data_IF_571682220448
#
_entry.id   IF_571682220448
#
_cell.length_a   1.000
_cell.length_b   1.000
_cell.length_c   1.000
_cell.angle_alpha   90.00
_cell.angle_beta   90.00
_cell.angle_gamma   90.00
#
_symmetry.space_group_name_H-M   'P 1'
#
loop_
_entity.id
_entity.type
_entity.pdbx_description
1 polymer ?
#
# COMPACT_ATOMS: atom_id res chain seq x y z
N UNK A 1 18.20 8.32 -5.36
CA UNK A 1 17.55 7.81 -6.80
C UNK A 1 17.10 6.47 -6.37
N UNK A 2 18.30 5.70 -6.59
CA UNK A 2 17.95 3.94 -6.88
C UNK A 2 17.84 3.86 -4.91
N UNK A 3 18.51 4.39 -4.06
CA UNK A 3 18.38 3.99 -2.85
C UNK A 3 17.46 4.21 -2.47
N UNK A 4 16.41 5.39 -2.58
CA UNK A 4 15.27 6.23 -2.52
C UNK A 4 14.12 5.18 -2.99
N UNK A 5 14.40 4.58 -4.70
CA UNK A 5 13.34 3.66 -5.07
C UNK A 5 13.13 2.50 -4.26
N UNK A 6 14.33 1.98 -4.01
CA UNK A 6 14.54 0.40 -2.95
C UNK A 6 13.40 0.89 -1.66
N UNK A 7 13.49 2.01 -0.92
CA UNK A 7 13.11 2.55 0.18
C UNK A 7 11.60 2.00 -0.22
N UNK A 8 11.21 2.85 -1.17
CA UNK A 8 9.62 3.21 -1.37
C UNK A 8 9.04 2.06 -1.40
N UNK A 9 10.08 0.99 -2.33
CA UNK A 9 9.43 -0.38 -2.61
C UNK A 9 9.69 -1.48 -1.66
N UNK A 10 10.47 -0.92 -0.65
CA UNK A 10 10.80 -1.80 0.40
C UNK A 10 9.41 -1.70 1.51
N UNK A 11 8.83 -0.05 1.62
CA UNK A 11 7.96 0.21 2.61
C UNK A 11 6.71 -0.56 2.09
N UNK A 12 6.17 -0.40 0.46
CA UNK A 12 5.02 -0.74 0.23
C UNK A 12 5.37 -2.31 0.59
N UNK A 13 6.03 -3.33 0.22
CA UNK A 13 6.05 -4.69 0.60
C UNK A 13 5.95 -4.97 1.93
N UNK A 14 6.65 -4.06 3.22
CA UNK A 14 6.42 -4.22 4.42
C UNK A 14 5.08 -4.02 5.20
N UNK A 15 4.21 -2.64 4.60
CA UNK A 15 2.85 -2.78 4.89
C UNK A 15 2.41 -3.74 3.78
N UNK A 16 2.47 -4.26 3.22
CA UNK A 16 1.73 -5.42 2.92
C UNK A 16 1.60 -6.88 3.61
N UNK A 17 3.06 -6.92 4.07
CA UNK A 17 3.27 -8.09 4.42
C UNK A 17 3.54 -7.85 6.17
N UNK A 18 2.64 -6.96 6.58
CA UNK A 18 2.70 -6.68 8.16
C UNK A 18 1.46 -7.46 8.54
N UNK A 19 0.51 -6.25 7.52
CA UNK A 19 -1.07 -6.54 7.82
C UNK A 19 -1.60 -7.77 7.06
N UNK A 20 -1.08 -8.46 6.34
CA UNK A 20 -1.41 -9.91 5.70
C UNK A 20 -1.49 -10.83 6.61
N UNK A 21 -0.83 -10.61 7.72
CA UNK A 21 -0.62 -11.34 8.79
C UNK A 21 -1.82 -11.66 10.08
N UNK A 22 -2.04 -10.24 9.79
CA UNK A 22 -3.69 -10.21 11.09
C UNK A 22 -4.35 -11.01 10.82
N UNK A 23 -5.12 -11.10 12.05
CA UNK A 23 -6.71 -11.45 12.05
C UNK A 23 -7.79 -10.26 12.01
N UNK A 24 -7.64 -9.13 12.56
CA UNK A 24 -8.20 -7.87 12.22
C UNK A 24 -7.25 -6.56 12.31
N UNK A 25 -8.19 -5.69 11.57
CA UNK A 25 -6.72 -4.32 12.04
C UNK A 25 -6.91 -3.08 12.44
N UNK A 26 -6.99 -2.71 13.30
CA UNK A 26 -7.28 -1.65 14.50
C UNK A 26 -7.05 -0.29 13.87
N UNK A 27 -7.59 0.80 14.30
CA UNK A 27 -7.32 2.20 13.87
C UNK A 27 -5.86 2.61 14.72
N UNK A 28 -5.30 2.41 16.19
CA UNK A 28 -4.39 2.53 16.92
C UNK A 28 -3.02 1.51 15.49
N UNK A 29 -3.17 0.10 14.83
CA UNK A 29 -1.98 -0.19 14.14
C UNK A 29 -1.82 0.47 12.99
N UNK A 30 -3.22 0.89 12.37
CA UNK A 30 -2.97 1.87 10.97
C UNK A 30 -2.39 3.28 11.40
N UNK A 31 -2.32 3.78 12.30
CA UNK A 31 -1.39 4.83 12.93
C UNK A 31 0.12 5.01 13.40
N UNK A 32 0.11 3.72 13.69
CA UNK A 32 1.32 3.05 14.00
C UNK A 32 2.59 2.56 12.93
N UNK A 33 1.78 2.05 11.87
CA UNK A 33 1.73 1.64 10.28
C UNK A 33 2.59 2.99 9.60
N UNK A 34 2.20 3.96 9.81
CA UNK A 34 2.15 5.37 9.31
C UNK A 34 3.08 5.91 9.94
N UNK A 35 3.38 5.73 11.03
CA UNK A 35 4.61 6.22 11.70
C UNK A 35 5.62 5.56 11.43
N UNK A 36 5.76 4.23 10.92
CA UNK A 36 6.69 3.41 10.83
C UNK A 36 7.13 3.62 9.06
N UNK A 37 6.30 4.71 8.01
CA UNK A 37 6.78 4.85 6.77
C UNK A 37 8.37 5.88 6.98
N UNK A 38 8.31 6.71 8.25
CA UNK A 38 9.79 7.11 8.05
C UNK A 38 10.90 7.04 8.54
N UNK A 39 10.70 5.60 9.27
CA UNK A 39 11.36 4.69 9.57
C UNK A 39 12.02 3.96 8.53
N UNK A 40 11.12 3.49 7.56
CA UNK A 40 11.33 2.52 6.28
C UNK A 40 12.11 3.57 4.95
N UNK A 41 11.39 4.93 5.23
CA UNK A 41 12.27 5.61 4.48
C UNK A 41 13.69 6.35 4.64
N UNK A 42 13.65 6.26 5.63
CA UNK A 42 14.89 6.65 6.22
C UNK A 42 16.07 6.54 5.61
N UNK A 43 17.29 7.07 5.30
CA UNK A 43 17.18 9.04 5.63
C UNK A 43 16.83 9.50 4.53
N UNK A 44 15.70 9.14 3.61
CA UNK A 44 14.84 10.22 2.78
C UNK A 44 13.50 10.18 3.78
N UNK A 45 12.98 11.64 3.10
CA UNK A 45 11.68 12.06 4.26
C UNK A 45 10.63 11.15 3.42
N UNK A 46 9.58 10.52 4.29
CA UNK A 46 8.18 10.11 4.14
C UNK A 46 7.17 11.29 3.86
N UNK A 47 7.68 12.65 3.43
CA UNK A 47 6.73 13.85 3.57
C UNK A 47 5.67 13.48 2.19
N UNK A 48 6.53 13.40 0.99
CA UNK A 48 6.79 13.15 -0.22
C UNK A 48 5.73 12.12 -0.73
N UNK A 49 5.55 10.72 0.20
CA UNK A 49 4.85 9.95 -0.13
C UNK A 49 3.67 9.60 -0.01
N UNK A 50 3.11 8.74 -0.59
CA UNK A 50 1.13 8.56 -1.11
C UNK A 50 1.53 7.48 -1.12
N UNK A 51 0.25 6.67 0.34
CA UNK A 51 0.26 5.45 0.48
C UNK A 51 -1.29 5.21 -0.07
N UNK A 52 -1.25 3.68 -0.24
CA UNK A 52 -3.12 3.34 -0.17
C UNK A 52 -2.77 1.97 -0.20
N UNK A 53 -3.35 1.90 1.57
CA UNK A 53 -3.33 0.37 1.91
C UNK A 53 -5.04 -0.26 1.67
N UNK A 54 -5.19 -1.09 0.99
CA UNK A 54 -6.21 -2.19 0.51
C UNK A 54 -6.33 -3.60 0.71
N UNK A 55 -8.09 -3.59 1.70
CA UNK A 55 -7.76 -5.34 1.94
C UNK A 55 -9.33 -5.68 0.86
N UNK A 56 -8.75 -6.62 -0.24
CA UNK A 56 -9.28 -6.86 -1.20
C UNK A 56 -9.73 -8.29 -1.29
N UNK A 57 -11.50 -8.69 -1.32
CA UNK A 57 -11.47 -9.86 -1.30
C UNK A 57 -11.96 -10.03 -2.37
N UNK A 58 -11.54 -11.88 -2.84
CA UNK A 58 -11.68 -12.21 -4.40
C UNK A 58 -13.50 -12.84 -4.35
N UNK A 59 -14.27 -12.20 -4.85
CA UNK A 59 -15.70 -12.85 -4.82
C UNK A 59 -15.76 -13.96 -6.08
N UNK A 60 -14.77 -13.77 -6.65
CA UNK A 60 -14.89 -14.91 -7.99
C UNK A 60 -13.74 -15.17 -8.54
N UNK A 61 -13.33 -15.89 -9.89
CA UNK A 61 -12.41 -15.89 -10.56
C UNK A 61 -12.57 -14.57 -11.95
N UNK A 62 -13.03 -14.03 -11.51
CA UNK A 62 -13.36 -12.19 -12.27
C UNK A 62 -13.59 -11.07 -11.57
N UNK A 63 -14.02 -11.48 -10.28
CA UNK A 63 -14.54 -9.93 -9.46
C UNK A 63 -13.72 -10.49 -8.40
N UNK A 64 -13.20 -9.39 -8.27
CA UNK A 64 -12.49 -8.79 -6.82
C UNK A 64 -13.27 -7.53 -6.32
N UNK A 65 -13.11 -7.17 -4.76
CA UNK A 65 -14.12 -6.15 -4.47
C UNK A 65 -12.92 -5.23 -3.11
N UNK A 66 -12.97 -4.01 -3.26
CA UNK A 66 -12.50 -3.67 -1.65
C UNK A 66 -13.28 -4.20 -0.90
N UNK A 67 -12.76 -4.35 0.56
CA UNK A 67 -13.37 -4.08 1.60
C UNK A 67 -13.20 -2.97 2.88
N UNK A 68 -11.92 -2.73 2.38
CA UNK A 68 -11.29 -1.37 3.04
C UNK A 68 -10.48 -0.88 2.52
N UNK A 69 -10.23 0.42 2.66
CA UNK A 69 -9.11 1.19 2.27
C UNK A 69 -8.85 2.45 3.14
N UNK A 70 -7.74 2.77 3.41
CA UNK A 70 -6.78 3.38 4.41
C UNK A 70 -5.92 4.56 3.58
N UNK A 71 -5.59 5.61 3.78
CA UNK A 71 -4.57 6.49 2.70
C UNK A 71 -4.00 7.60 3.37
N UNK A 72 -2.68 7.25 3.35
CA UNK A 72 -1.88 8.28 3.82
C UNK A 72 -0.79 9.22 2.63
N UNK A 73 -0.47 10.07 3.50
CA UNK A 73 0.51 11.30 2.20
C UNK A 73 -0.53 12.28 1.79
N UNK A 74 -0.61 13.48 1.45
CA UNK A 74 -0.91 14.62 0.86
C UNK A 74 -1.28 14.16 -0.33
N UNK A 75 -2.67 14.03 -0.63
CA UNK A 75 -3.47 13.76 -2.04
C UNK A 75 -3.70 12.59 -2.29
N UNK A 76 -3.18 11.68 -0.93
CA UNK A 76 -3.43 10.29 -1.12
C UNK A 76 -5.06 10.03 -1.10
N UNK A 77 -5.83 9.31 -1.81
CA UNK A 77 -6.99 9.14 -1.73
C UNK A 77 -7.55 7.35 -1.56
N UNK A 78 -7.96 7.10 -0.66
CA UNK A 78 -8.93 5.57 -0.44
C UNK A 78 -9.42 5.28 -1.80
N UNK A 79 -9.66 3.84 -1.83
CA UNK A 79 -10.30 3.19 -2.67
C UNK A 79 -11.96 3.46 -2.14
N UNK A 80 -12.73 3.25 -2.91
CA UNK A 80 -14.50 3.17 -2.75
C UNK A 80 -14.06 1.86 -1.62
N UNK A 81 -14.57 1.22 -0.77
CA UNK A 81 -15.81 0.28 -0.32
C UNK A 81 -16.33 -0.56 -1.46
N UNK A 82 -16.51 -1.45 -1.62
CA UNK A 82 -17.13 -2.28 -2.59
C UNK A 82 -17.04 -2.26 -4.11
N UNK A 83 -16.26 -1.16 -4.71
CA UNK A 83 -15.99 -1.11 -6.04
C UNK A 83 -14.94 -2.20 -6.05
N UNK A 84 -15.02 -2.67 -7.31
CA UNK A 84 -14.43 -3.53 -8.15
C UNK A 84 -12.49 -3.50 -8.03
N UNK A 85 -12.10 -4.06 -8.17
CA UNK A 85 -10.17 -3.96 -8.30
C UNK A 85 -9.84 -5.26 -9.12
N UNK A 86 -9.12 -4.64 -9.84
CA UNK A 86 -8.51 -5.17 -11.14
C UNK A 86 -7.17 -5.95 -10.30
N UNK A 87 -6.87 -7.04 -10.31
CA UNK A 87 -6.13 -8.41 -9.81
C UNK A 87 -5.49 -8.98 -11.18
N UNK A 88 -4.20 -9.49 -10.88
CA UNK A 88 -4.01 -10.59 -11.51
C UNK A 88 -4.67 -11.83 -11.62
N UNK A 89 -4.65 -12.05 -13.05
CA UNK A 89 -5.84 -13.51 -12.88
C UNK A 89 -5.24 -14.96 -11.86
N UNK A 90 -4.12 -15.02 -11.73
CA UNK A 90 -2.80 -15.69 -10.37
C UNK A 90 -2.97 -15.07 -9.32
N UNK A 91 -3.64 -14.83 -9.16
CA UNK A 91 -4.03 -13.71 -7.46
C UNK A 91 -6.22 -14.17 -7.20
N UNK A 92 -6.65 -14.60 -8.74
CA UNK A 92 -8.16 -14.48 -8.29
C UNK A 92 -8.72 -16.26 -7.83
N UNK A 93 -8.14 -16.43 -6.89
CA UNK A 93 -8.68 -17.50 -5.91
C UNK A 93 -9.97 -17.15 -5.25
N UNK A 94 -11.30 -17.45 -5.78
CA UNK A 94 -12.37 -17.13 -5.19
C UNK A 94 -12.66 -17.79 -3.11
N UNK A 95 -13.25 -17.09 -2.66
CA UNK A 95 -12.70 -16.82 -1.25
C UNK A 95 -11.76 -16.78 -0.55
N UNK A 96 -10.63 -16.38 -1.14
CA UNK A 96 -9.24 -15.58 -1.04
C UNK A 96 -9.39 -14.04 -0.72
N UNK A 97 -8.80 -13.31 0.27
CA UNK A 97 -8.37 -11.78 -0.02
C UNK A 97 -6.46 -11.51 0.44
N UNK A 98 -6.38 -10.47 -0.61
CA UNK A 98 -5.43 -10.01 -0.69
C UNK A 98 -5.44 -8.62 0.09
N UNK A 99 -4.24 -8.66 0.89
CA UNK A 99 -3.94 -7.30 0.99
C UNK A 99 -2.53 -6.23 -0.13
N UNK A 100 -3.20 -5.27 -0.86
CA UNK A 100 -2.62 -4.26 -1.64
C UNK A 100 -2.24 -2.88 -1.31
N UNK A 101 -0.69 -3.14 -1.06
CA UNK A 101 -0.01 -1.47 -0.72
C UNK A 101 -0.21 -0.72 -2.17
N UNK A 102 -0.32 0.15 -2.66
CA UNK A 102 0.00 1.25 -3.58
C UNK A 102 1.13 2.50 -2.97
N UNK A 103 2.02 2.52 -3.18
CA UNK A 103 3.00 3.59 -3.00
C UNK A 103 3.39 4.36 -4.16
N UNK A 104 2.94 6.06 -4.53
CA UNK A 104 4.12 6.88 -4.81
C UNK A 104 4.91 7.96 -3.96
N UNK A 105 6.23 8.25 -4.49
CA UNK A 105 7.25 9.01 -3.99
C UNK A 105 7.61 10.00 -4.96
N UNK A 106 7.54 10.88 -4.72
CA UNK A 106 7.77 12.30 -5.65
C UNK A 106 9.13 12.90 -5.00
N UNK A 107 10.23 12.18 -6.06
CA UNK A 107 11.74 12.58 -5.61
C UNK A 107 12.03 14.16 -6.26
N UNK A 108 12.41 14.72 -5.31
CA UNK A 108 12.95 16.15 -6.28
C UNK A 108 14.41 16.15 -5.79
N UNK A 109 15.54 15.93 -7.21
CA UNK A 109 16.76 16.58 -7.07
C UNK A 109 17.16 17.46 -6.66
N UNK A 110 18.01 17.48 -5.73
CA UNK A 110 19.10 18.76 -5.38
C UNK A 110 19.85 19.64 -6.14
N UNK A 111 20.23 19.05 -7.41
CA UNK A 111 20.56 19.96 -8.56
C UNK A 111 19.73 19.64 -9.78
N UNK A 112 18.43 20.27 -9.35
CA UNK A 112 17.27 20.50 -9.69
C UNK A 112 17.78 21.48 -11.39
N UNK A 113 18.80 22.03 -10.92
CA UNK A 113 19.19 22.77 -12.31
C UNK A 113 20.07 22.20 -13.39
N UNK A 114 20.20 20.97 -13.10
CA UNK A 114 21.02 20.02 -14.00
C UNK A 114 20.06 19.14 -14.37
N UNK A 115 18.59 18.54 -14.00
CA UNK A 115 17.89 17.63 -14.21
C UNK A 115 16.46 18.93 -14.14
N UNK A 116 15.39 19.11 -15.48
CA UNK A 116 14.34 19.65 -14.90
C UNK A 116 13.56 18.40 -14.50
N UNK A 117 12.87 18.69 -13.44
CA UNK A 117 11.49 17.48 -13.15
C UNK A 117 11.89 16.64 -11.97
N UNK A 118 10.91 16.50 -11.54
CA UNK A 118 10.15 15.95 -10.37
C UNK A 118 10.50 14.26 -10.78
N UNK A 119 10.86 13.40 -10.10
CA UNK A 119 10.91 11.49 -10.37
C UNK A 119 9.57 11.14 -9.52
N UNK A 120 8.48 10.73 -9.97
CA UNK A 120 7.55 9.45 -9.75
C UNK A 120 7.71 8.45 -9.31
N UNK A 121 7.88 8.24 -8.37
CA UNK A 121 8.60 6.36 -7.84
C UNK A 121 7.17 6.07 -7.60
N UNK A 122 6.86 4.98 -8.30
CA UNK A 122 5.28 4.34 -7.99
C UNK A 122 5.68 2.63 -7.75
N UNK A 123 5.09 2.33 -6.62
CA UNK A 123 5.36 0.62 -6.32
C UNK A 123 4.40 0.19 -5.77
N UNK A 124 3.80 -1.05 -6.28
CA UNK A 124 2.75 -1.75 -5.52
C UNK A 124 2.76 -3.28 -5.18
N UNK A 125 2.67 -3.42 -4.02
CA UNK A 125 2.19 -4.79 -3.56
C UNK A 125 1.26 -5.43 -3.22
N UNK A 126 1.45 -7.25 -3.47
CA UNK A 126 0.43 -7.70 -3.08
C UNK A 126 0.71 -8.77 -1.90
N UNK A 127 0.24 -9.33 -1.09
CA UNK A 127 0.33 -10.20 -0.02
C UNK A 127 -1.35 -10.73 0.30
N UNK A 128 -1.34 -12.07 0.15
CA UNK A 128 -2.56 -13.13 0.37
C UNK A 128 -2.50 -12.66 2.14
N UNK A 129 -4.22 -12.63 2.80
CA UNK A 129 -3.98 -12.85 4.32
C UNK A 129 -3.83 -14.27 4.18
N UNK A 130 -3.22 -14.12 5.58
CA UNK A 130 -2.54 -15.49 5.95
C UNK A 130 -3.50 -16.52 6.89
N UNK A 131 -4.06 -15.72 7.99
CA UNK A 131 -5.05 -16.02 9.02
C UNK A 131 -6.46 -16.47 8.78
N UNK A 132 -6.97 -14.86 7.97
CA UNK A 132 -8.46 -14.92 8.10
C UNK A 132 -8.66 -14.37 6.66
N UNK A 133 -9.62 -14.01 5.64
CA UNK A 133 -10.12 -14.11 4.75
C UNK A 133 -11.64 -13.49 4.82
N UNK A 134 -11.68 -12.21 4.25
CA UNK A 134 -11.22 -11.29 4.29
C UNK A 134 -10.78 -10.54 5.80
N UNK A 135 -9.26 -10.22 6.18
CA UNK A 135 -8.83 -9.28 7.24
C UNK A 135 -9.97 -7.66 7.42
N UNK A 136 -11.01 -7.94 8.34
CA UNK A 136 -11.81 -6.88 9.09
C UNK A 136 -10.76 -5.49 9.25
N UNK A 137 -11.80 -4.09 8.99
CA UNK A 137 -11.31 -3.13 10.43
C UNK A 137 -12.14 -3.53 11.35
N UNK A 138 -11.37 -2.50 12.36
CA UNK A 138 -11.85 -2.88 13.45
C UNK A 138 -12.08 -1.33 14.46
N UNK A 139 -12.97 -0.93 14.93
CA UNK A 139 -12.65 0.88 15.93
C UNK A 139 -11.73 0.57 16.72
#
# INVERSE_FOLDING_TARGET
>A
MLGTNKRAQNAAASLADVVARDTEVSNAEIAGLWDALDILMYPDTSTSMRVVLTSVRVVSATSATVVWSEAHGQGATRRTTGTNVSLDARMMVPGTSIIMTETSYTYEPLLGFLFPGDFEMTHDAYRRSRLVDPIPRVS
#
